data_IF_200347888939
#
_entry.id   IF_200347888939
#
_cell.length_a   1.000
_cell.length_b   1.000
_cell.length_c   1.000
_cell.angle_alpha   90.00
_cell.angle_beta   90.00
_cell.angle_gamma   90.00
#
_symmetry.space_group_name_H-M   'P 1'
#
loop_
_entity.id
_entity.type
_entity.pdbx_description
1 polymer ?
#
# COMPACT_ATOMS: atom_id res chain seq x y z
N UNK A 1 -1.55 -37.66 25.22
CA UNK A 1 -0.57 -35.90 24.59
C UNK A 1 -1.14 -35.60 23.29
N UNK A 2 -2.01 -34.32 23.02
CA UNK A 2 -2.34 -34.09 21.95
C UNK A 2 -1.31 -33.39 21.24
N UNK A 3 -1.16 -34.03 19.94
CA UNK A 3 -0.68 -33.42 18.65
C UNK A 3 -0.78 -31.83 18.55
N UNK A 4 0.16 -31.04 19.21
CA UNK A 4 0.36 -29.39 18.69
C UNK A 4 0.12 -29.67 17.49
N UNK A 5 -0.99 -29.11 16.56
CA UNK A 5 -1.32 -28.87 15.24
C UNK A 5 -0.19 -27.90 14.46
N UNK A 6 0.74 -27.84 14.24
CA UNK A 6 1.59 -27.01 13.96
C UNK A 6 0.62 -25.90 12.40
N UNK A 7 -0.58 -26.11 12.76
CA UNK A 7 -1.51 -24.53 11.74
C UNK A 7 -1.61 -23.61 12.22
N UNK A 8 -1.10 -23.47 13.78
CA UNK A 8 -0.88 -22.12 14.15
C UNK A 8 0.19 -20.94 13.55
N UNK A 9 1.58 -21.77 13.21
CA UNK A 9 2.43 -21.28 12.87
C UNK A 9 2.54 -20.85 11.41
N UNK A 10 2.06 -22.02 10.43
CA UNK A 10 2.14 -21.34 9.01
C UNK A 10 1.27 -20.13 8.55
N UNK A 11 -0.07 -20.10 9.55
CA UNK A 11 -0.94 -19.03 9.23
C UNK A 11 -0.72 -17.88 9.81
N UNK A 12 -0.02 -17.93 11.00
CA UNK A 12 0.62 -16.65 11.24
C UNK A 12 1.45 -16.01 10.37
N UNK A 13 2.54 -16.98 9.69
CA UNK A 13 3.41 -16.26 9.01
C UNK A 13 3.13 -15.58 7.49
N UNK A 14 1.52 -16.24 7.32
CA UNK A 14 1.12 -16.00 5.90
C UNK A 14 0.33 -14.69 6.47
N UNK A 15 -0.07 -14.29 7.66
CA UNK A 15 -0.83 -13.46 7.39
C UNK A 15 0.18 -12.11 7.93
N UNK A 16 1.39 -12.90 8.83
CA UNK A 16 2.75 -11.61 8.23
C UNK A 16 3.32 -10.91 7.26
N UNK A 17 3.43 -11.82 6.42
CA UNK A 17 3.78 -12.00 4.70
C UNK A 17 2.62 -11.21 3.95
N UNK A 18 1.60 -11.25 4.24
CA UNK A 18 0.23 -10.22 3.63
C UNK A 18 1.07 -8.55 3.44
N UNK A 19 1.44 -8.61 2.68
CA UNK A 19 2.08 -7.52 2.29
C UNK A 19 0.75 -6.08 2.54
N UNK A 20 1.32 -5.03 3.78
CA UNK A 20 0.28 -4.54 3.30
C UNK A 20 0.39 -3.44 2.39
N UNK A 21 -0.34 -3.15 1.90
CA UNK A 21 -1.16 -1.94 0.92
C UNK A 21 -1.18 -0.79 1.02
N UNK A 22 -1.04 0.28 0.28
CA UNK A 22 -1.83 1.78 0.59
C UNK A 22 -2.09 1.87 -0.81
N UNK A 23 -3.34 2.64 -0.91
CA UNK A 23 -3.86 3.36 -2.10
C UNK A 23 -3.51 5.15 -1.93
N UNK A 24 -2.95 5.62 -3.45
CA UNK A 24 -2.72 6.73 -3.06
C UNK A 24 -3.41 7.54 -4.09
N UNK A 25 -4.08 8.68 -3.75
CA UNK A 25 -4.62 9.20 -4.93
C UNK A 25 -3.98 10.58 -4.92
N UNK A 26 -3.81 10.91 -6.11
CA UNK A 26 -3.30 12.47 -6.21
C UNK A 26 -4.40 13.21 -7.08
N UNK A 27 -4.75 14.47 -6.88
CA UNK A 27 -5.04 15.39 -7.73
C UNK A 27 -4.30 16.18 -8.08
N UNK A 28 -4.39 16.62 -9.67
CA UNK A 28 -3.21 17.47 -10.29
C UNK A 28 -4.74 18.34 -11.25
N UNK A 29 -4.36 20.02 -10.59
CA UNK A 29 -4.86 20.93 -11.19
C UNK A 29 -4.37 21.33 -12.83
N UNK A 30 -5.13 20.97 -13.47
CA UNK A 30 -4.87 21.44 -15.22
C UNK A 30 -4.87 23.05 -15.39
N UNK A 31 -3.87 23.20 -16.67
CA UNK A 31 -4.23 24.93 -16.95
C UNK A 31 -5.60 25.36 -16.91
N UNK A 32 -6.71 24.43 -17.53
CA UNK A 32 -8.23 24.54 -18.03
C UNK A 32 -8.79 24.62 -16.60
N UNK A 33 -8.24 24.72 -15.46
CA UNK A 33 -9.20 24.56 -13.93
C UNK A 33 -9.82 23.73 -13.69
N UNK A 34 -9.74 22.14 -14.53
CA UNK A 34 -10.19 21.21 -13.91
C UNK A 34 -8.96 20.41 -13.38
N UNK A 35 -9.57 19.11 -12.62
CA UNK A 35 -8.89 18.07 -11.64
C UNK A 35 -8.23 16.97 -12.34
N UNK A 36 -7.33 16.47 -12.35
CA UNK A 36 -7.06 15.19 -12.78
C UNK A 36 -7.24 14.02 -11.72
N UNK A 37 -7.06 13.49 -11.79
CA UNK A 37 -7.11 12.18 -10.55
C UNK A 37 -6.00 10.74 -10.77
N UNK A 38 -5.32 10.91 -10.67
CA UNK A 38 -3.97 9.50 -10.56
C UNK A 38 -4.47 8.00 -9.54
N UNK A 39 -4.42 7.26 -9.36
CA UNK A 39 -4.17 6.82 -8.28
C UNK A 39 -3.20 5.14 -8.68
N UNK A 40 -2.54 4.88 -7.08
CA UNK A 40 -2.01 3.75 -7.46
C UNK A 40 -1.44 3.09 -6.48
N UNK A 41 -1.63 1.85 -6.01
CA UNK A 41 -1.41 1.04 -5.27
C UNK A 41 0.52 0.89 -5.21
N UNK A 42 0.54 0.68 -3.85
CA UNK A 42 2.24 0.73 -3.43
C UNK A 42 2.05 0.25 -1.88
N UNK A 43 3.16 -0.29 -1.62
CA UNK A 43 3.51 -1.05 -0.38
C UNK A 43 3.63 0.41 0.65
N UNK A 44 2.71 -0.30 1.97
CA UNK A 44 2.75 0.69 3.01
C UNK A 44 3.96 1.71 3.38
N UNK A 45 4.87 0.66 3.11
CA UNK A 45 6.64 1.27 3.83
C UNK A 45 6.90 2.51 2.51
N UNK A 46 6.77 2.25 1.13
CA UNK A 46 7.00 3.15 0.35
C UNK A 46 6.19 4.46 0.36
N UNK A 47 4.93 4.53 0.46
CA UNK A 47 4.10 5.30 1.01
C UNK A 47 4.22 6.87 0.89
N UNK A 48 5.80 7.41 1.72
CA UNK A 48 6.05 8.67 1.76
C UNK A 48 6.77 8.93 0.24
N UNK A 49 7.80 8.26 -0.03
CA UNK A 49 8.50 8.09 -0.69
C UNK A 49 7.90 8.47 -2.07
N UNK A 50 6.67 7.67 -2.48
CA UNK A 50 5.88 7.70 -3.65
C UNK A 50 5.26 9.51 -3.13
N UNK A 51 5.08 9.81 -2.06
CA UNK A 51 3.98 11.41 -2.37
C UNK A 51 5.17 12.51 -2.05
N UNK A 52 6.14 11.86 -1.88
CA UNK A 52 7.70 13.32 -1.88
C UNK A 52 7.25 13.22 -3.74
N UNK A 53 7.93 12.22 -4.11
CA UNK A 53 7.76 12.31 -5.97
C UNK A 53 6.74 12.83 -6.65
N UNK A 54 5.81 12.77 -6.00
CA UNK A 54 4.62 13.14 -6.44
C UNK A 54 4.88 14.94 -6.40
N UNK A 55 4.61 15.11 -5.36
CA UNK A 55 5.15 16.72 -5.16
C UNK A 55 6.45 17.19 -5.94
N UNK A 56 7.44 16.77 -6.62
CA UNK A 56 8.44 16.89 -6.78
C UNK A 56 7.74 17.22 -8.78
N UNK A 57 6.84 16.54 -9.13
CA UNK A 57 6.34 17.33 -10.69
C UNK A 57 5.72 18.56 -10.87
#
# INVERSE_FOLDING_TARGET
MAKKQSFGDKVLRAKADAKKMAKIVIAEKNANGHYSYHHKMVDVNDVQAELKAAKAK
#
